data_IF_985500178134
#
_entry.id   IF_985500178134
#
_cell.length_a   1.000
_cell.length_b   1.000
_cell.length_c   1.000
_cell.angle_alpha   90.00
_cell.angle_beta   90.00
_cell.angle_gamma   90.00
#
_symmetry.space_group_name_H-M   'P 1'
#
loop_
_entity.id
_entity.type
_entity.pdbx_description
1 polymer ?
#
# COMPACT_ATOMS: atom_id res chain seq x y z
N UNK A 1 7.62 10.39 1.78
CA UNK A 1 6.54 9.15 1.02
C UNK A 1 7.66 7.89 0.70
N UNK A 2 7.03 6.76 0.52
CA UNK A 2 7.51 5.69 0.09
C UNK A 2 6.48 5.06 -0.73
N UNK A 3 7.31 4.37 -2.07
CA UNK A 3 6.35 4.18 -3.04
C UNK A 3 6.32 2.27 -3.04
N UNK A 4 5.63 1.72 -3.28
CA UNK A 4 5.02 0.14 -3.85
C UNK A 4 4.74 0.20 -4.44
N UNK A 5 5.16 -1.49 -5.15
CA UNK A 5 5.27 -1.21 -6.90
C UNK A 5 4.20 -2.94 -6.42
N UNK A 6 2.68 -2.57 -6.38
CA UNK A 6 1.81 -4.05 -6.10
C UNK A 6 1.62 -5.10 -6.97
N UNK A 7 1.20 -5.84 -7.18
CA UNK A 7 1.03 -7.12 -7.63
C UNK A 7 -0.69 -7.72 -7.00
N UNK A 8 -1.90 -8.50 -8.27
CA UNK A 8 -2.68 -8.60 -7.16
C UNK A 8 -4.12 -7.75 -7.97
N UNK A 9 -5.31 -8.32 -8.17
CA UNK A 9 -6.96 -7.98 -8.61
C UNK A 9 -7.23 -6.51 -7.93
N UNK A 10 -8.01 -5.84 -8.54
CA UNK A 10 -8.53 -4.80 -7.59
C UNK A 10 -7.91 -3.75 -6.87
N UNK A 11 -6.72 -4.23 -7.27
CA UNK A 11 -5.52 -3.06 -6.07
C UNK A 11 -5.99 -1.61 -5.46
N UNK A 12 -7.14 -1.05 -5.94
CA UNK A 12 -7.25 0.45 -5.72
C UNK A 12 -8.05 -0.33 -4.12
N UNK A 13 -8.84 -0.77 -4.35
CA UNK A 13 -10.22 -1.67 -3.26
C UNK A 13 -9.71 -2.03 -2.05
N UNK A 14 -9.09 -2.89 -2.80
CA UNK A 14 -8.20 -4.13 -1.80
C UNK A 14 -6.99 -3.39 -0.85
N UNK A 15 -6.41 -2.77 -1.41
CA UNK A 15 -5.40 -2.04 -0.36
C UNK A 15 -6.01 -1.05 0.63
N UNK A 16 -7.08 -0.14 0.04
CA UNK A 16 -8.23 0.32 0.71
C UNK A 16 -8.60 -0.22 1.99
N UNK A 17 -9.04 -1.54 1.75
CA UNK A 17 -10.01 -2.16 2.48
C UNK A 17 -8.92 -2.73 3.81
N UNK A 18 -7.93 -3.25 3.02
CA UNK A 18 -6.69 -4.20 3.33
C UNK A 18 -5.91 -3.11 4.57
N UNK A 19 -5.79 -1.65 4.29
CA UNK A 19 -5.62 -1.42 5.73
C UNK A 19 -6.70 -0.42 6.94
N UNK A 20 -7.71 -0.48 5.47
CA UNK A 20 -9.30 -0.20 6.75
C UNK A 20 -9.33 -1.53 7.77
N UNK A 21 -9.87 -2.92 7.37
CA UNK A 21 -9.58 -3.75 8.16
C UNK A 21 -8.38 -4.19 9.26
N UNK A 22 -7.24 -3.70 8.45
CA UNK A 22 -6.38 -4.04 9.72
C UNK A 22 -6.07 -2.89 11.06
N UNK A 23 -5.89 -1.93 10.37
CA UNK A 23 -5.32 -0.47 11.28
C UNK A 23 -6.47 0.28 11.64
N UNK A 24 -7.89 0.30 10.93
CA UNK A 24 -9.14 1.08 11.09
C UNK A 24 -8.62 2.77 9.77
N UNK A 25 -9.96 3.32 10.08
CA UNK A 25 -9.84 4.47 9.51
C UNK A 25 -8.87 5.68 9.84
N UNK A 26 -8.19 5.63 10.96
CA UNK A 26 -7.13 6.27 11.50
C UNK A 26 -5.94 5.64 10.55
N UNK A 27 -5.70 4.85 10.70
CA UNK A 27 -4.30 3.93 10.04
C UNK A 27 -4.19 4.74 8.12
N UNK A 28 -5.86 4.46 8.26
CA UNK A 28 -5.94 4.48 6.59
C UNK A 28 -5.64 5.80 6.49
N UNK A 29 -6.05 7.01 6.93
CA UNK A 29 -5.39 8.50 6.91
C UNK A 29 -3.62 8.42 7.06
N UNK A 30 -3.89 8.53 8.18
CA UNK A 30 -1.73 7.77 8.62
C UNK A 30 -1.00 7.60 7.40
N UNK A 31 -1.67 6.79 6.87
CA UNK A 31 -0.92 6.00 5.60
C UNK A 31 -1.07 6.92 4.31
N UNK A 32 -1.86 8.17 4.33
CA UNK A 32 -2.25 8.72 3.24
C UNK A 32 -2.09 8.13 1.72
N UNK A 33 -2.70 7.25 1.38
CA UNK A 33 -2.05 6.74 0.14
C UNK A 33 -2.31 7.19 -1.07
N UNK A 34 -1.27 7.36 -2.05
CA UNK A 34 -1.99 8.17 -3.24
C UNK A 34 -1.09 7.51 -4.06
N UNK A 35 -2.69 7.11 -5.13
CA UNK A 35 -1.94 6.41 -6.28
C UNK A 35 -1.31 6.96 -7.69
N UNK A 36 -0.31 6.85 -8.22
CA UNK A 36 0.92 6.95 -9.18
C UNK A 36 0.42 6.67 -10.69
N UNK A 37 0.03 4.55 -10.20
CA UNK A 37 -0.15 4.40 -11.56
C UNK A 37 -1.13 3.66 -11.41
N UNK A 38 -1.72 2.28 -11.92
CA UNK A 38 -2.83 1.13 -11.26
C UNK A 38 -1.79 0.30 -10.34
N UNK A 39 -0.89 0.32 -10.21
CA UNK A 39 0.14 -0.59 -9.68
C UNK A 39 1.07 -0.25 -8.57
N UNK A 40 1.09 1.24 -8.86
CA UNK A 40 1.89 1.72 -7.74
C UNK A 40 1.06 2.83 -6.89
N UNK A 41 1.58 2.73 -5.54
CA UNK A 41 0.67 3.56 -4.57
C UNK A 41 2.24 4.35 -4.04
N UNK A 42 1.94 5.20 -3.22
CA UNK A 42 2.66 5.89 -2.69
C UNK A 42 2.06 5.86 -1.07
N UNK A 43 2.80 6.06 -0.18
CA UNK A 43 2.32 6.20 1.05
C UNK A 43 3.01 7.00 2.43
N UNK A 44 2.75 7.14 3.40
CA UNK A 44 3.89 8.02 4.27
C UNK A 44 4.80 6.99 4.61
N UNK A 45 6.01 7.25 5.19
CA UNK A 45 7.10 6.57 5.52
C UNK A 45 7.08 6.23 6.78
N UNK A 46 6.11 6.53 7.59
CA UNK A 46 5.70 6.29 9.13
C UNK A 46 4.87 5.05 9.31
N UNK A 47 3.89 5.32 8.16
CA UNK A 47 3.03 4.33 7.96
C UNK A 47 3.50 2.91 7.48
N UNK A 48 4.71 2.87 7.04
CA UNK A 48 4.84 1.44 5.84
C UNK A 48 4.94 0.40 6.16
N UNK A 49 4.95 -0.10 7.41
CA UNK A 49 5.63 -1.11 8.48
C UNK A 49 3.55 -1.89 8.68
N UNK A 50 3.09 -0.44 8.87
CA UNK A 50 1.39 -0.82 9.32
C UNK A 50 0.81 -1.53 7.88
N UNK A 51 1.40 -0.88 6.95
CA UNK A 51 1.13 -0.87 5.49
C UNK A 51 1.13 -2.55 5.29
N UNK A 52 2.50 -2.60 5.02
CA UNK A 52 3.08 -3.91 5.11
C UNK A 52 2.02 -5.38 5.77
N UNK A 53 1.87 -4.79 6.98
CA UNK A 53 1.72 -6.06 7.77
C UNK A 53 0.12 -6.30 7.33
N UNK A 54 -0.75 -5.29 7.14
CA UNK A 54 -1.92 -5.11 6.26
C UNK A 54 -2.14 -5.95 5.23
N UNK A 55 -1.51 -5.54 4.19
CA UNK A 55 -1.33 -6.24 3.42
C UNK A 55 -1.16 -7.91 3.37
N UNK A 56 -0.07 -8.07 4.20
CA UNK A 56 -0.01 -9.56 5.01
C UNK A 56 -0.85 -10.39 4.98
N UNK A 57 -1.78 -10.05 5.79
CA UNK A 57 -2.98 -10.59 6.64
C UNK A 57 -4.25 -10.43 5.73
N UNK A 58 -4.08 -9.75 4.48
CA UNK A 58 -5.54 -9.36 3.58
C UNK A 58 -6.09 -10.69 2.83
N UNK A 59 -7.18 -11.18 3.02
CA UNK A 59 -7.91 -11.91 2.71
C UNK A 59 -7.68 -12.17 0.85
N UNK A 60 -7.71 -11.00 0.35
CA UNK A 60 -7.51 -11.25 -1.12
C UNK A 60 -6.00 -10.66 -1.12
N UNK A 61 -4.90 -11.83 -1.77
CA UNK A 61 -3.72 -11.46 -2.18
C UNK A 61 -3.16 -10.38 -2.82
N UNK A 62 -2.69 -9.25 -1.69
CA UNK A 62 -1.83 -8.57 -2.46
C UNK A 62 -0.29 -8.50 -2.50
N UNK A 63 -0.03 -8.73 -3.58
CA UNK A 63 1.98 -9.10 -3.60
C UNK A 63 2.51 -7.79 -3.41
N UNK A 64 3.30 -7.38 -2.52
CA UNK A 64 3.98 -6.58 -2.45
C UNK A 64 5.71 -6.97 -3.37
N UNK A 65 6.09 -6.29 -4.46
CA UNK A 65 7.24 -6.62 -5.04
C UNK A 65 8.05 -5.93 -4.58
N UNK A 66 7.96 -4.83 -4.73
CA UNK A 66 8.84 -3.76 -4.44
C UNK A 66 8.79 -2.87 -3.67
N UNK A 67 9.88 -1.77 -2.80
CA UNK A 67 9.06 -0.49 -1.86
C UNK A 67 10.72 -0.02 -2.27
N UNK A 68 10.31 1.28 -2.63
CA UNK A 68 11.18 2.05 -2.86
C UNK A 68 11.12 4.02 -2.38
N UNK A 69 11.91 4.56 -2.12
CA UNK A 69 11.99 6.13 -1.93
C UNK A 69 12.21 7.19 -3.01
N UNK A 70 12.08 6.67 -4.31
CA UNK A 70 11.90 7.25 -5.54
C UNK A 70 11.18 6.28 -6.41
N UNK A 71 10.55 6.97 -7.22
CA UNK A 71 9.89 6.75 -8.52
C UNK A 71 10.83 5.82 -9.42
N UNK A 72 12.09 6.78 -9.44
CA UNK A 72 12.69 6.67 -10.81
C UNK A 72 13.62 5.14 -10.40
N UNK A 73 13.93 4.41 -9.18
CA UNK A 73 14.46 3.56 -8.67
C UNK A 73 13.15 2.32 -8.54
N UNK A 74 11.93 2.73 -9.02
CA UNK A 74 11.05 1.25 -9.00
C UNK A 74 10.79 0.96 -10.03
N UNK A 75 10.94 1.67 -11.49
CA UNK A 75 11.12 1.03 -12.50
C UNK A 75 12.66 0.34 -12.98
#
# INVERSE_FOLDING_TARGET
>A
RRYLLLKGKDLKKNFTNAIKEFVGILGLSEASPMWVKENIVSVNRKSLDKVKASLAIYSEKIELIKVSGTLKSLN
#
